data_IF_732077447223
#
_entry.id   IF_732077447223
#
_cell.length_a   1.000
_cell.length_b   1.000
_cell.length_c   1.000
_cell.angle_alpha   90.00
_cell.angle_beta   90.00
_cell.angle_gamma   90.00
#
_symmetry.space_group_name_H-M   'P 1'
#
loop_
_entity.id
_entity.type
_entity.pdbx_description
1 polymer ?
#
# COMPACT_ATOMS: atom_id res chain seq x y z
N UNK A 1 -3.06 21.81 21.46
CA UNK A 1 -3.36 21.58 20.05
C UNK A 1 -3.00 20.22 19.58
N UNK A 2 -3.51 19.57 18.36
CA UNK A 2 -3.09 18.29 17.85
C UNK A 2 -2.46 18.60 16.67
N UNK A 3 -1.66 17.66 16.41
CA UNK A 3 -0.89 18.06 14.98
C UNK A 3 -0.78 16.72 14.29
N UNK A 4 -0.96 16.29 13.28
CA UNK A 4 -0.76 14.68 12.72
C UNK A 4 -0.71 14.90 11.43
N UNK A 5 0.78 14.19 11.29
CA UNK A 5 1.01 14.32 9.88
C UNK A 5 0.43 12.84 9.10
N UNK A 6 0.07 13.09 7.46
CA UNK A 6 -0.01 12.12 6.32
C UNK A 6 0.66 12.29 5.27
N UNK A 7 1.24 11.24 4.59
CA UNK A 7 1.77 11.51 3.43
C UNK A 7 0.46 10.96 2.59
N UNK A 8 0.44 11.76 1.23
CA UNK A 8 -0.79 11.66 0.25
C UNK A 8 0.15 11.33 -1.21
N UNK A 9 -0.05 11.16 -2.50
CA UNK A 9 0.37 10.56 -3.32
C UNK A 9 0.17 12.07 -4.52
N UNK A 10 0.95 12.28 -4.92
CA UNK A 10 0.73 13.56 -5.79
C UNK A 10 -0.57 13.52 -6.99
N UNK A 11 -0.70 12.28 -7.09
CA UNK A 11 -1.92 12.12 -8.15
C UNK A 11 -3.17 12.69 -7.56
N UNK A 12 -3.30 12.59 -6.13
CA UNK A 12 -4.81 13.29 -5.30
C UNK A 12 -4.54 14.51 -5.14
N UNK A 13 -5.95 14.96 -5.71
CA UNK A 13 -6.40 16.40 -6.07
C UNK A 13 -5.96 17.28 -4.40
N UNK A 14 -5.56 18.24 -3.85
CA UNK A 14 -5.27 18.77 -3.03
C UNK A 14 -6.42 18.96 -2.02
N UNK A 15 -7.20 19.71 -3.06
CA UNK A 15 -8.39 20.42 -2.30
C UNK A 15 -9.21 19.27 -1.76
N UNK A 16 -9.40 17.99 -2.26
CA UNK A 16 -10.07 17.14 -2.06
C UNK A 16 -9.44 16.39 -0.81
N UNK A 17 -8.31 16.67 -0.82
CA UNK A 17 -7.04 16.09 0.76
C UNK A 17 -7.43 16.79 1.91
N UNK A 18 -7.77 18.15 1.61
CA UNK A 18 -7.76 19.46 2.47
C UNK A 18 -9.35 19.02 3.09
N UNK A 19 -9.99 19.39 2.24
CA UNK A 19 -11.69 18.97 2.77
C UNK A 19 -12.02 17.86 3.62
N UNK A 20 -11.14 17.00 3.46
CA UNK A 20 -11.07 15.03 3.76
C UNK A 20 -10.79 15.20 4.63
N UNK A 21 -9.37 15.87 5.40
CA UNK A 21 -8.46 16.07 6.53
C UNK A 21 -9.60 16.49 7.59
N UNK A 22 -10.06 18.20 6.84
CA UNK A 22 -11.18 19.01 8.19
C UNK A 22 -12.21 18.49 8.28
N UNK A 23 -13.15 17.13 7.15
CA UNK A 23 -13.98 16.38 7.81
C UNK A 23 -13.57 15.82 8.95
N UNK A 24 -12.71 14.95 8.77
CA UNK A 24 -11.99 14.24 10.07
C UNK A 24 -11.58 14.62 10.86
N UNK A 25 -11.14 15.73 10.84
CA UNK A 25 -10.89 16.80 12.24
C UNK A 25 -12.88 16.96 12.73
N UNK A 26 -13.25 17.54 12.13
CA UNK A 26 -15.03 17.94 12.44
C UNK A 26 -15.74 16.49 13.12
N UNK A 27 -15.38 15.34 12.39
CA UNK A 27 -15.94 14.14 13.12
C UNK A 27 -15.26 13.92 14.57
N UNK A 28 -14.26 13.77 14.91
CA UNK A 28 -13.43 13.68 15.93
C UNK A 28 -14.07 14.76 17.03
N UNK A 29 -14.54 13.65 18.39
CA UNK A 29 -15.29 14.09 19.49
C UNK A 29 -13.92 15.26 20.31
N UNK A 30 -14.23 15.80 20.89
CA UNK A 30 -13.43 17.40 21.64
C UNK A 30 -12.86 18.05 20.84
N UNK A 31 -12.56 17.92 19.45
CA UNK A 31 -12.41 18.73 18.70
C UNK A 31 -13.36 19.95 18.19
N UNK A 32 -12.65 21.63 18.85
CA UNK A 32 -13.26 22.47 18.84
C UNK A 32 -13.48 23.12 17.30
N UNK A 33 -14.63 23.76 17.00
CA UNK A 33 -15.15 24.71 16.03
C UNK A 33 -14.42 25.82 15.25
N UNK A 34 -14.20 26.01 16.68
CA UNK A 34 -13.52 27.52 16.68
C UNK A 34 -12.43 27.51 18.31
N UNK A 35 -11.38 27.98 17.65
CA UNK A 35 -11.10 28.08 16.44
C UNK A 35 -10.90 26.84 15.82
N UNK A 36 -11.32 27.31 14.04
CA UNK A 36 -10.90 25.37 13.21
C UNK A 36 -9.94 25.44 12.88
N UNK A 37 -10.04 24.36 12.18
CA UNK A 37 -9.29 23.57 12.25
C UNK A 37 -8.38 23.79 10.89
N UNK A 38 -7.10 23.60 10.32
CA UNK A 38 -6.70 23.95 9.57
C UNK A 38 -5.78 22.96 8.42
N UNK A 39 -5.09 22.62 7.22
CA UNK A 39 -4.43 21.64 6.74
C UNK A 39 -3.32 22.11 6.18
N UNK A 40 -2.21 21.96 6.26
CA UNK A 40 -1.19 22.81 5.79
C UNK A 40 0.21 21.82 4.75
N UNK A 41 0.46 22.27 3.54
CA UNK A 41 1.36 20.96 2.83
C UNK A 41 2.58 21.52 3.73
N UNK A 42 3.44 20.52 4.33
CA UNK A 42 4.39 20.75 5.21
C UNK A 42 5.80 20.42 4.05
N UNK A 43 5.68 19.58 3.36
CA UNK A 43 7.36 19.01 2.47
C UNK A 43 6.39 18.53 1.58
N UNK A 44 7.30 18.68 0.20
CA UNK A 44 7.33 18.04 -1.34
C UNK A 44 8.12 17.15 -0.72
N UNK A 45 8.09 15.74 -0.90
CA UNK A 45 8.67 14.70 -0.96
C UNK A 45 9.35 14.27 -2.22
N UNK A 46 10.26 13.13 -2.89
CA UNK A 46 10.09 12.51 -4.25
C UNK A 46 8.84 11.61 -4.25
N UNK A 47 8.31 11.31 -3.43
CA UNK A 47 6.67 10.56 -3.88
C UNK A 47 5.60 10.79 -2.97
N UNK A 48 5.77 11.85 -2.26
CA UNK A 48 4.35 12.33 -1.88
C UNK A 48 4.12 13.64 -1.15
N UNK A 49 3.20 14.53 -1.10
CA UNK A 49 2.83 15.42 -0.35
C UNK A 49 2.78 15.18 1.26
N UNK A 50 3.72 15.65 2.09
CA UNK A 50 3.65 15.57 3.40
C UNK A 50 2.26 16.24 4.13
N UNK A 51 0.91 16.14 4.66
CA UNK A 51 0.32 17.42 4.91
C UNK A 51 -0.13 17.17 6.38
N UNK A 52 -0.28 18.38 6.93
CA UNK A 52 -0.54 18.13 8.71
C UNK A 52 -1.85 18.77 8.69
N UNK A 53 -2.40 17.77 9.25
CA UNK A 53 -4.05 18.77 10.10
C UNK A 53 -3.42 19.05 11.40
N UNK A 54 -3.97 20.43 11.37
CA UNK A 54 -4.00 21.09 12.67
C UNK A 54 -5.08 21.00 13.51
N UNK A 55 -5.42 20.90 14.44
CA UNK A 55 -6.98 20.75 15.51
C UNK A 55 -6.78 21.46 16.84
N UNK A 56 -7.78 21.50 17.22
CA UNK A 56 -7.76 22.28 18.76
C UNK A 56 -9.01 21.99 19.44
N UNK A 57 -7.99 21.43 20.78
CA UNK A 57 -9.00 20.86 21.46
C UNK A 57 -9.04 21.46 23.37
N UNK A 58 -10.24 21.76 23.99
CA UNK A 58 -10.03 21.81 25.41
C UNK A 58 -10.54 20.72 26.11
N UNK A 59 -9.80 19.88 25.96
CA UNK A 59 -9.98 18.43 26.43
C UNK A 59 -8.74 17.66 26.65
N UNK A 60 -7.30 18.37 27.24
CA UNK A 60 -6.28 18.06 27.21
C UNK A 60 -6.32 16.36 27.90
N UNK A 61 -7.46 16.07 29.04
CA UNK A 61 -6.91 15.11 30.22
C UNK A 61 -7.34 13.65 29.24
N UNK A 62 -8.15 13.94 27.97
CA UNK A 62 -8.15 12.76 26.81
C UNK A 62 -7.62 13.07 25.84
N UNK A 63 -6.64 13.62 25.94
CA UNK A 63 -5.76 13.92 24.59
C UNK A 63 -4.84 12.87 23.48
N UNK A 64 -4.61 11.18 24.42
CA UNK A 64 -4.34 10.48 23.82
C UNK A 64 -5.95 9.69 22.98
N UNK A 65 -6.83 9.43 23.41
CA UNK A 65 -8.18 9.18 23.34
C UNK A 65 -8.91 10.27 21.99
N UNK A 66 -8.70 11.36 21.72
CA UNK A 66 -9.09 12.22 21.03
C UNK A 66 -7.79 12.04 19.63
N UNK A 67 -6.79 11.60 19.88
CA UNK A 67 -5.35 11.37 18.92
C UNK A 67 -6.00 10.30 18.22
N UNK A 68 -6.18 9.17 19.13
CA UNK A 68 -6.55 7.94 18.35
C UNK A 68 -7.58 7.79 17.84
N UNK A 69 -9.17 8.56 18.02
CA UNK A 69 -9.67 8.66 17.41
C UNK A 69 -9.46 9.14 16.01
N UNK A 70 -9.03 10.60 16.46
CA UNK A 70 -8.86 11.44 14.84
C UNK A 70 -8.04 10.80 13.81
N UNK A 71 -6.89 9.72 14.45
CA UNK A 71 -6.87 9.01 13.28
C UNK A 71 -7.40 7.74 12.75
N UNK A 72 -8.56 7.19 13.15
CA UNK A 72 -9.48 6.63 13.24
C UNK A 72 -10.60 7.23 11.97
N UNK A 73 -10.45 8.34 12.70
CA UNK A 73 -11.80 9.50 11.05
C UNK A 73 -10.75 9.41 9.75
N UNK A 74 -9.25 9.73 10.04
CA UNK A 74 -8.43 10.49 8.75
C UNK A 74 -8.11 8.86 8.24
N UNK A 75 -8.38 7.88 8.27
CA UNK A 75 -8.70 6.71 7.69
C UNK A 75 -9.98 6.38 7.03
N UNK A 76 -10.99 6.43 8.06
CA UNK A 76 -12.36 6.12 7.44
C UNK A 76 -12.24 7.07 6.45
N UNK A 77 -12.42 8.73 6.45
CA UNK A 77 -12.52 9.78 5.35
C UNK A 77 -11.70 9.83 4.34
N UNK A 78 -10.47 9.44 4.41
CA UNK A 78 -9.22 9.16 2.83
C UNK A 78 -10.05 7.90 2.21
N UNK A 79 -10.61 6.65 3.10
CA UNK A 79 -10.83 5.63 2.54
C UNK A 79 -12.23 5.86 1.67
N UNK A 80 -13.15 6.77 2.49
CA UNK A 80 -14.69 6.89 1.36
C UNK A 80 -14.57 7.83 0.55
N UNK A 81 -13.04 8.94 0.41
CA UNK A 81 -13.18 9.75 -0.70
C UNK A 81 -12.08 9.19 -1.79
N UNK A 82 -11.70 7.76 -1.87
CA UNK A 82 -11.06 7.52 -2.27
C UNK A 82 -9.81 7.74 -2.67
N UNK A 83 -8.97 8.35 -1.11
CA UNK A 83 -7.73 8.48 -1.09
C UNK A 83 -6.77 7.88 -0.68
N UNK A 84 -5.40 7.16 -1.20
CA UNK A 84 -4.80 5.85 -0.77
C UNK A 84 -3.56 7.16 0.08
N UNK A 85 -3.71 6.40 0.86
CA UNK A 85 -2.69 6.67 2.27
C UNK A 85 -1.22 6.17 1.66
N UNK A 86 -0.22 6.91 1.80
CA UNK A 86 1.04 6.13 1.06
C UNK A 86 1.70 5.38 2.67
N UNK A 87 1.54 4.27 2.53
CA UNK A 87 2.66 3.62 3.84
C UNK A 87 4.17 3.71 2.98
N UNK A 88 4.64 4.36 2.88
CA UNK A 88 6.38 4.11 2.51
C UNK A 88 7.25 2.96 2.38
N UNK A 89 6.92 2.17 2.61
CA UNK A 89 7.57 0.71 2.59
C UNK A 89 6.85 -0.06 2.09
N UNK A 90 5.67 -0.10 1.57
CA UNK A 90 4.81 -1.04 0.93
C UNK A 90 5.39 -1.23 -0.05
N UNK A 91 6.23 -2.26 -0.73
CA UNK A 91 5.58 -3.09 -1.71
C UNK A 91 5.20 -4.78 -1.45
N UNK A 92 4.05 -4.79 -2.34
CA UNK A 92 3.21 -5.97 -1.69
C UNK A 92 3.62 -6.98 -3.15
N UNK A 93 4.88 -8.09 -3.25
CA UNK A 93 4.81 -8.92 -3.82
C UNK A 93 4.08 -10.17 -3.16
N UNK A 94 2.70 -10.23 -3.34
CA UNK A 94 1.53 -11.41 -2.94
C UNK A 94 2.34 -13.13 -3.88
N UNK A 95 2.41 -14.00 -3.27
CA UNK A 95 1.91 -15.99 -3.55
C UNK A 95 0.59 -15.46 -3.90
N UNK A 96 0.66 -15.20 -5.61
CA UNK A 96 -0.57 -15.60 -5.90
C UNK A 96 -1.32 -17.31 -5.91
N UNK A 97 -0.78 -18.41 -5.45
CA UNK A 97 -1.35 -19.38 -5.35
C UNK A 97 -2.72 -19.75 -4.64
N UNK A 98 -2.72 -19.06 -3.33
CA UNK A 98 -3.66 -19.28 -2.55
C UNK A 98 -4.43 -17.99 -3.45
N UNK A 99 -5.90 -17.78 -2.68
CA UNK A 99 -7.05 -17.03 -2.92
C UNK A 99 -6.66 -15.95 -1.43
N UNK A 100 -7.54 -15.16 -2.09
CA UNK A 100 -7.74 -13.79 -1.14
C UNK A 100 -8.40 -13.29 0.04
N UNK A 101 -9.17 -14.17 0.28
CA UNK A 101 -9.91 -14.60 1.18
C UNK A 101 -8.90 -14.58 2.54
N UNK A 102 -9.83 -14.07 4.00
CA UNK A 102 -9.17 -14.19 5.43
C UNK A 102 -9.81 -15.42 5.49
N UNK A 103 -8.67 -16.28 6.43
CA UNK A 103 -8.54 -17.50 6.68
C UNK A 103 -10.19 -17.62 7.13
N UNK A 104 -11.03 -17.15 7.90
CA UNK A 104 -12.32 -17.39 7.90
C UNK A 104 -13.33 -17.84 7.35
N UNK A 105 -12.69 -17.51 6.05
CA UNK A 105 -13.96 -17.48 4.88
C UNK A 105 -13.27 -19.11 3.69
N UNK A 106 -11.95 -19.54 4.11
CA UNK A 106 -11.83 -20.67 3.89
C UNK A 106 -12.26 -21.81 4.05
N UNK A 107 -12.77 -23.15 3.49
CA UNK A 107 -12.78 -24.11 4.02
C UNK A 107 -12.10 -25.14 4.42
N UNK A 108 -12.54 -25.69 5.76
CA UNK A 108 -11.25 -25.93 6.62
C UNK A 108 -10.30 -26.79 5.82
N UNK A 109 -10.59 -27.79 4.62
CA UNK A 109 -9.80 -28.35 3.44
C UNK A 109 -9.20 -27.65 2.74
N UNK A 110 -8.90 -25.94 2.93
CA UNK A 110 -8.64 -25.44 1.39
C UNK A 110 -7.08 -25.08 1.36
N UNK A 111 -6.73 -25.60 0.05
CA UNK A 111 -5.16 -25.77 -0.41
C UNK A 111 -4.56 -24.76 -1.48
N UNK A 112 -3.86 -24.05 -1.73
CA UNK A 112 -3.54 -23.47 -2.77
C UNK A 112 -2.75 -24.09 -3.58
N UNK A 113 -3.71 -24.08 -4.77
CA UNK A 113 -3.54 -24.73 -6.39
C UNK A 113 -1.99 -24.22 -6.78
N UNK A 114 -1.17 -25.02 -6.53
CA UNK A 114 0.83 -24.99 -7.56
C UNK A 114 0.26 -24.92 -8.97
N UNK A 115 1.37 -24.05 -9.46
CA UNK A 115 1.88 -23.94 -11.02
C UNK A 115 1.35 -25.70 -11.88
N UNK A 116 0.67 -25.83 -12.80
CA UNK A 116 0.66 -26.56 -13.42
C UNK A 116 1.63 -26.52 -14.73
N UNK A 117 2.69 -27.29 -15.33
CA UNK A 117 3.00 -27.04 -16.08
C UNK A 117 3.07 -28.37 -16.85
N UNK A 118 2.53 -28.25 -17.91
CA UNK A 118 2.45 -29.38 -19.07
C UNK A 118 3.59 -29.14 -20.23
N UNK A 119 4.66 -29.94 -20.24
CA UNK A 119 5.66 -30.36 -21.71
C UNK A 119 4.66 -30.20 -23.14
N UNK A 120 4.86 -29.05 -23.88
CA UNK A 120 4.30 -29.38 -25.46
C UNK A 120 5.20 -30.44 -25.85
N UNK A 121 4.44 -31.67 -26.26
CA UNK A 121 5.59 -32.51 -26.81
C UNK A 121 5.75 -32.50 -28.41
N UNK A 122 7.13 -32.11 -28.21
CA UNK A 122 7.80 -32.03 -29.70
C UNK A 122 8.53 -33.26 -29.55
N UNK A 123 8.15 -34.10 -30.55
CA UNK A 123 8.68 -35.13 -30.71
C UNK A 123 10.28 -35.59 -31.33
N UNK A 124 11.28 -35.06 -30.76
CA UNK A 124 12.71 -35.21 -30.93
C UNK A 124 13.31 -36.38 -30.31
N UNK A 125 13.86 -37.50 -30.70
CA UNK A 125 14.66 -38.00 -30.40
C UNK A 125 15.97 -37.97 -31.08
N UNK A 126 17.23 -38.37 -29.83
CA UNK A 126 18.28 -38.03 -30.03
C UNK A 126 19.25 -39.48 -29.72
N UNK A 127 19.67 -39.64 -31.15
CA UNK A 127 20.87 -40.65 -31.56
C UNK A 127 21.84 -40.53 -31.98
N UNK A 128 22.01 -39.20 -32.12
CA UNK A 128 22.98 -38.80 -32.96
C UNK A 128 24.22 -37.78 -32.58
N UNK A 129 25.07 -37.91 -31.07
CA UNK A 129 25.45 -37.36 -30.18
C UNK A 129 26.69 -38.36 -29.91
N UNK A 130 27.56 -39.08 -30.18
CA UNK A 130 28.80 -39.48 -30.22
C UNK A 130 29.51 -40.47 -30.83
N UNK A 131 30.32 -39.54 -31.22
CA UNK A 131 31.79 -39.88 -31.92
C UNK A 131 33.25 -39.02 -32.09
N UNK A 132 34.05 -39.04 -31.81
CA UNK A 132 35.27 -38.52 -31.41
C UNK A 132 36.26 -38.83 -32.34
N UNK A 133 36.90 -37.81 -33.81
CA UNK A 133 38.60 -38.22 -33.82
C UNK A 133 39.22 -36.77 -33.68
N UNK A 134 40.46 -36.76 -33.31
CA UNK A 134 41.61 -37.36 -33.61
C UNK A 134 42.42 -36.55 -34.32
N UNK A 135 43.18 -35.49 -34.51
CA UNK A 135 44.03 -34.61 -35.69
C UNK A 135 44.68 -35.40 -36.17
N UNK A 136 45.36 -35.03 -37.27
CA UNK A 136 47.29 -34.89 -37.89
C UNK A 136 47.33 -33.73 -38.82
N UNK A 137 48.46 -33.19 -38.78
CA UNK A 137 49.54 -32.34 -39.42
C UNK A 137 49.94 -33.21 -40.53
N UNK A 138 49.94 -32.21 -41.78
CA UNK A 138 50.28 -31.05 -42.09
C UNK A 138 50.96 -31.05 -43.89
N UNK A 139 50.91 -29.79 -44.44
CA UNK A 139 51.63 -29.26 -45.22
C UNK A 139 51.27 -29.47 -46.93
N UNK A 140 51.12 -28.43 -47.94
CA UNK A 140 52.14 -27.79 -49.11
C UNK A 140 52.10 -26.13 -48.46
#
# INVERSE_FOLDING_TARGET
MLHTQILIPYHTPWRLVHKTLLSAAYKTRYILREPSSFVLQKQLTETAIAYELNAYTNAPALMEKVYGELHQNIVDRCNEAGIELINPNYSAVRDGNPVALPGDYLPENYTASGFRISAIKADITPSDVQQKPSNPKSKE
#
